data_IF_512788906087
#
_entry.id   IF_512788906087
#
_cell.length_a   1.000
_cell.length_b   1.000
_cell.length_c   1.000
_cell.angle_alpha   90.00
_cell.angle_beta   90.00
_cell.angle_gamma   90.00
#
_symmetry.space_group_name_H-M   'P 1'
#
loop_
_entity.id
_entity.type
_entity.pdbx_description
1 polymer ?
#
# COMPACT_ATOMS: atom_id res chain seq x y z
N UNK A 1 -25.05 -56.30 87.98
CA UNK A 1 -24.37 -55.69 87.22
C UNK A 1 -24.53 -54.43 86.22
N UNK A 2 -24.66 -52.96 87.10
CA UNK A 2 -25.13 -52.03 86.23
C UNK A 2 -23.78 -51.93 85.16
N UNK A 3 -24.74 -51.14 84.41
CA UNK A 3 -24.40 -49.92 83.19
C UNK A 3 -25.10 -49.63 82.41
N UNK A 4 -26.33 -48.41 82.56
CA UNK A 4 -26.19 -47.14 80.97
C UNK A 4 -26.38 -47.57 79.83
N UNK A 5 -27.09 -47.61 78.88
CA UNK A 5 -26.86 -47.08 77.86
C UNK A 5 -28.14 -45.96 77.65
N UNK A 6 -27.89 -44.83 77.28
CA UNK A 6 -29.11 -43.32 77.19
C UNK A 6 -30.19 -43.13 76.02
N UNK A 7 -30.79 -42.93 76.00
CA UNK A 7 -32.27 -42.48 75.17
C UNK A 7 -31.49 -41.69 73.87
N UNK A 8 -31.15 -41.36 72.95
CA UNK A 8 -31.51 -40.33 71.88
C UNK A 8 -32.46 -40.70 71.24
N UNK A 9 -33.21 -40.44 71.17
CA UNK A 9 -34.58 -39.87 70.09
C UNK A 9 -34.03 -39.15 69.56
N UNK A 10 -33.54 -39.65 67.85
CA UNK A 10 -33.03 -38.70 66.57
C UNK A 10 -34.29 -38.15 65.89
N UNK A 11 -34.88 -37.01 66.73
CA UNK A 11 -36.10 -36.38 65.70
C UNK A 11 -35.37 -36.02 64.50
N UNK A 12 -36.21 -36.26 63.68
CA UNK A 12 -35.87 -36.21 62.11
C UNK A 12 -36.51 -35.11 61.85
N UNK A 13 -35.38 -33.95 61.73
CA UNK A 13 -35.35 -32.81 61.34
C UNK A 13 -36.04 -32.64 59.88
N UNK A 14 -37.28 -32.40 59.48
CA UNK A 14 -38.16 -32.71 58.44
C UNK A 14 -37.27 -31.02 57.88
N UNK A 15 -36.24 -30.82 57.51
CA UNK A 15 -36.13 -29.65 56.75
C UNK A 15 -36.95 -29.69 55.42
N UNK A 16 -38.04 -28.54 55.62
CA UNK A 16 -38.94 -28.61 54.74
C UNK A 16 -37.83 -27.16 54.00
N UNK A 17 -37.73 -27.63 52.17
CA UNK A 17 -36.78 -27.47 51.58
C UNK A 17 -38.09 -26.19 51.15
N UNK A 18 -38.44 -25.40 51.40
CA UNK A 18 -39.39 -23.90 50.59
C UNK A 18 -38.74 -24.27 49.02
N UNK A 19 -39.82 -25.26 48.76
CA UNK A 19 -39.38 -25.15 47.13
C UNK A 19 -40.02 -23.75 46.50
N UNK A 20 -38.93 -22.94 46.02
CA UNK A 20 -39.20 -21.54 45.80
C UNK A 20 -40.21 -22.08 43.86
N UNK A 21 -41.16 -21.22 44.27
CA UNK A 21 -42.62 -21.14 43.31
C UNK A 21 -41.76 -20.56 42.35
N UNK A 22 -40.59 -20.30 42.25
CA UNK A 22 -40.27 -19.38 40.90
C UNK A 22 -40.13 -20.66 40.11
N UNK A 23 -40.89 -20.45 38.96
CA UNK A 23 -40.78 -20.45 37.25
C UNK A 23 -39.13 -21.38 36.81
N UNK A 24 -38.72 -22.40 36.85
CA UNK A 24 -37.61 -22.03 35.95
C UNK A 24 -37.32 -22.01 34.94
N UNK A 25 -36.51 -21.94 34.09
CA UNK A 25 -36.50 -20.87 32.24
C UNK A 25 -36.74 -21.97 31.63
N UNK A 26 -37.02 -22.96 31.85
CA UNK A 26 -37.63 -24.03 30.87
C UNK A 26 -39.55 -24.29 31.05
N UNK A 27 -39.92 -23.56 32.03
CA UNK A 27 -41.45 -23.62 32.37
C UNK A 27 -41.88 -22.56 31.61
N UNK A 28 -41.48 -21.29 31.70
CA UNK A 28 -41.93 -20.35 30.88
C UNK A 28 -41.69 -20.26 29.42
N UNK A 29 -43.37 -20.42 28.70
CA UNK A 29 -43.51 -20.76 27.50
C UNK A 29 -43.14 -19.16 26.65
N UNK A 30 -41.89 -19.46 25.88
CA UNK A 30 -41.25 -18.30 25.20
C UNK A 30 -42.42 -17.95 24.12
N UNK A 31 -42.49 -16.25 23.92
CA UNK A 31 -43.43 -16.13 22.69
C UNK A 31 -42.69 -16.19 21.25
N UNK A 32 -43.48 -16.96 20.56
CA UNK A 32 -43.72 -17.04 19.23
C UNK A 32 -43.18 -16.26 18.36
N UNK A 33 -43.14 -14.93 18.56
CA UNK A 33 -41.95 -13.81 17.25
C UNK A 33 -40.79 -13.90 18.17
N UNK A 34 -40.42 -13.78 19.44
CA UNK A 34 -38.91 -14.49 19.74
C UNK A 34 -38.16 -15.67 19.04
N UNK A 35 -39.46 -17.13 19.58
CA UNK A 35 -38.58 -18.03 18.50
C UNK A 35 -38.29 -18.05 17.35
N UNK A 36 -39.13 -17.36 16.32
CA UNK A 36 -38.84 -16.54 15.01
C UNK A 36 -37.48 -15.96 14.82
N UNK A 37 -37.68 -14.89 15.58
CA UNK A 37 -36.60 -13.81 15.53
C UNK A 37 -34.65 -14.61 15.74
N UNK A 38 -34.86 -15.75 16.60
CA UNK A 38 -33.86 -16.52 17.10
C UNK A 38 -33.28 -17.47 15.40
N UNK A 39 -34.50 -17.90 14.98
CA UNK A 39 -33.94 -19.17 13.92
C UNK A 39 -34.02 -18.22 12.67
N UNK A 40 -34.21 -16.65 12.45
CA UNK A 40 -34.05 -16.10 11.59
C UNK A 40 -32.77 -15.20 12.13
N UNK A 41 -31.93 -15.06 13.48
CA UNK A 41 -30.77 -14.79 13.55
C UNK A 41 -29.36 -15.92 13.38
N UNK A 42 -29.97 -17.03 13.33
CA UNK A 42 -29.16 -18.74 13.48
C UNK A 42 -29.14 -18.60 11.97
N UNK A 43 -29.85 -18.39 11.12
CA UNK A 43 -29.81 -18.63 9.78
C UNK A 43 -28.51 -17.30 9.32
N UNK A 44 -29.27 -16.38 9.69
CA UNK A 44 -28.17 -15.28 9.24
C UNK A 44 -26.71 -15.60 9.89
N UNK A 45 -26.49 -15.99 10.64
CA UNK A 45 -25.17 -16.19 11.18
C UNK A 45 -24.36 -17.38 11.02
N UNK A 46 -25.64 -18.55 10.39
CA UNK A 46 -24.64 -19.54 10.05
C UNK A 46 -24.31 -19.30 7.93
N UNK A 47 -25.40 -18.35 7.24
CA UNK A 47 -24.83 -18.27 6.66
C UNK A 47 -23.43 -17.08 6.10
N UNK A 48 -23.83 -16.11 7.43
CA UNK A 48 -22.43 -15.26 7.62
C UNK A 48 -21.27 -16.21 7.68
N UNK A 49 -21.09 -17.52 8.88
CA UNK A 49 -20.12 -18.12 9.20
C UNK A 49 -19.80 -18.72 7.65
N UNK A 50 -20.62 -19.15 6.88
CA UNK A 50 -19.99 -19.75 5.47
C UNK A 50 -19.49 -19.19 4.61
N UNK A 51 -19.97 -17.72 4.33
CA UNK A 51 -19.25 -16.67 3.55
C UNK A 51 -17.97 -16.40 4.08
N UNK A 52 -17.56 -16.42 5.62
CA UNK A 52 -16.10 -15.91 6.14
C UNK A 52 -15.86 -17.30 5.59
N UNK A 53 -15.61 -18.54 5.95
CA UNK A 53 -15.22 -19.50 5.76
C UNK A 53 -14.79 -20.17 4.06
N UNK A 54 -15.79 -19.53 3.03
CA UNK A 54 -15.15 -19.60 1.92
C UNK A 54 -14.29 -18.67 1.88
N UNK A 55 -14.54 -16.98 2.14
CA UNK A 55 -13.52 -15.60 1.91
C UNK A 55 -12.30 -16.47 2.49
N UNK A 56 -12.20 -17.10 3.87
CA UNK A 56 -10.74 -17.29 4.52
C UNK A 56 -9.95 -18.66 3.30
N UNK A 57 -10.81 -19.59 3.08
CA UNK A 57 -9.88 -20.12 2.18
C UNK A 57 -9.48 -19.76 0.65
N UNK A 58 -10.20 -19.02 -0.09
CA UNK A 58 -9.82 -18.29 -1.19
C UNK A 58 -8.66 -17.19 -0.52
N UNK A 59 -8.83 -16.51 0.21
CA UNK A 59 -7.42 -15.56 0.64
C UNK A 59 -6.27 -16.37 1.25
N UNK A 60 -6.07 -17.66 2.07
CA UNK A 60 -4.90 -18.33 1.77
C UNK A 60 -4.71 -19.17 0.52
N UNK A 61 -5.61 -19.00 -0.13
CA UNK A 61 -4.63 -19.63 -1.98
C UNK A 61 -4.22 -18.53 -2.72
N UNK A 62 -4.99 -16.97 -2.20
CA UNK A 62 -4.74 -16.06 -3.06
C UNK A 62 -3.15 -15.37 -2.30
N UNK A 63 -3.00 -15.65 -0.91
CA UNK A 63 -1.66 -15.49 -0.38
C UNK A 63 -0.81 -16.05 -0.98
N UNK A 64 -0.75 -17.02 -0.97
CA UNK A 64 -0.37 -18.16 -1.54
C UNK A 64 0.48 -17.99 -3.42
N UNK A 65 -0.04 -17.48 -3.85
CA UNK A 65 0.04 -16.98 -5.38
C UNK A 65 1.14 -15.77 -4.66
N UNK A 66 0.36 -14.84 -4.50
CA UNK A 66 1.36 -14.12 -3.94
C UNK A 66 2.49 -13.71 -3.68
N UNK A 67 2.81 -14.55 -2.59
CA UNK A 67 3.73 -15.08 -2.22
C UNK A 67 5.17 -15.27 -3.13
N UNK A 68 4.37 -16.28 -4.09
CA UNK A 68 5.09 -16.99 -5.09
C UNK A 68 5.92 -15.80 -6.37
N UNK A 69 4.50 -15.02 -6.53
CA UNK A 69 4.76 -13.79 -7.51
C UNK A 69 5.93 -13.06 -6.57
N UNK A 70 6.00 -12.14 -5.43
CA UNK A 70 7.20 -11.40 -4.99
C UNK A 70 8.09 -12.42 -4.88
N UNK A 71 8.49 -13.69 -4.82
CA UNK A 71 9.53 -14.19 -4.97
C UNK A 71 9.75 -14.44 -6.09
N UNK A 72 9.47 -14.47 -7.53
CA UNK A 72 9.75 -14.30 -8.82
C UNK A 72 10.08 -12.73 -9.09
N UNK A 73 9.47 -11.98 -8.28
CA UNK A 73 9.86 -10.43 -8.96
C UNK A 73 11.39 -10.16 -8.03
N UNK A 74 11.30 -10.53 -7.14
CA UNK A 74 13.07 -10.18 -6.19
C UNK A 74 14.47 -11.48 -7.01
N UNK A 75 13.45 -12.21 -7.46
CA UNK A 75 14.96 -12.59 -8.21
C UNK A 75 14.78 -12.33 -9.80
N UNK A 76 14.31 -11.96 -10.67
CA UNK A 76 14.02 -10.74 -11.58
C UNK A 76 14.85 -9.37 -11.47
N UNK A 77 14.45 -9.05 -10.12
CA UNK A 77 15.60 -7.91 -10.03
C UNK A 77 17.04 -8.09 -9.87
N UNK A 78 17.46 -8.95 -8.72
CA UNK A 78 18.90 -9.52 -8.55
C UNK A 78 19.37 -10.11 -10.01
N UNK A 79 18.65 -10.60 -10.78
CA UNK A 79 19.34 -10.96 -11.41
C UNK A 79 20.00 -9.95 -13.03
N UNK A 80 18.62 -9.22 -13.25
CA UNK A 80 18.81 -8.24 -13.63
C UNK A 80 19.89 -7.08 -13.17
N UNK A 81 20.19 -7.07 -11.65
CA UNK A 81 21.61 -5.97 -11.60
C UNK A 81 22.70 -7.02 -11.53
N UNK A 82 22.47 -8.29 -11.45
CA UNK A 82 24.12 -9.51 -11.74
C UNK A 82 24.44 -9.32 -13.26
N UNK A 83 23.18 -9.00 -14.22
CA UNK A 83 23.68 -9.22 -15.65
C UNK A 83 24.13 -7.76 -16.03
N UNK A 84 23.65 -7.28 -15.58
CA UNK A 84 24.66 -5.17 -15.48
C UNK A 84 25.69 -5.35 -15.66
N UNK A 85 26.39 -5.92 -14.08
CA UNK A 85 27.74 -5.83 -13.59
C UNK A 85 28.20 -6.53 -14.65
N UNK A 86 28.17 -8.06 -14.64
CA UNK A 86 28.56 -9.56 -15.75
C UNK A 86 28.82 -8.44 -17.15
N UNK A 87 28.00 -7.50 -17.77
CA UNK A 87 28.26 -7.33 -19.35
C UNK A 87 29.15 -6.15 -19.04
N UNK A 88 28.92 -5.39 -17.80
CA UNK A 88 30.32 -4.21 -17.46
C UNK A 88 31.70 -5.20 -17.22
N UNK A 89 31.83 -6.21 -16.99
CA UNK A 89 32.65 -6.78 -16.70
C UNK A 89 33.64 -7.15 -18.19
N UNK A 90 32.86 -8.21 -19.10
CA UNK A 90 32.98 -8.88 -20.53
C UNK A 90 33.18 -7.67 -21.08
N UNK A 91 32.67 -6.69 -21.33
CA UNK A 91 33.00 -5.07 -21.58
C UNK A 91 34.24 -5.01 -21.80
N UNK A 92 34.60 -5.41 -20.16
CA UNK A 92 35.82 -4.43 -19.81
C UNK A 92 37.39 -5.26 -19.76
N UNK A 93 36.65 -6.53 -20.15
CA UNK A 93 37.95 -7.89 -20.43
C UNK A 93 37.89 -8.08 -22.43
N UNK A 94 36.95 -7.26 -22.70
CA UNK A 94 37.19 -7.04 -24.07
C UNK A 94 37.94 -5.72 -24.29
N UNK A 95 38.07 -5.23 -23.67
CA UNK A 95 38.38 -3.55 -23.95
C UNK A 95 37.56 -2.86 -24.98
N UNK A 96 36.40 -2.93 -24.51
CA UNK A 96 34.65 -2.53 -24.80
C UNK A 96 34.19 -1.52 -24.31
N UNK A 97 33.44 -0.36 -24.28
CA UNK A 97 33.09 0.12 -23.28
C UNK A 97 31.18 -0.13 -23.23
N UNK A 98 30.41 -1.06 -22.30
CA UNK A 98 29.45 -1.09 -22.33
C UNK A 98 28.79 0.09 -21.48
N UNK A 99 28.08 0.87 -22.71
CA UNK A 99 26.80 1.75 -22.59
C UNK A 99 25.37 1.19 -21.87
N UNK A 100 24.96 1.46 -20.90
CA UNK A 100 24.06 0.58 -19.98
C UNK A 100 22.39 1.44 -21.00
N UNK A 101 21.27 0.78 -20.81
CA UNK A 101 20.36 1.22 -21.21
C UNK A 101 19.66 2.29 -21.13
N UNK A 102 19.02 3.62 -21.79
CA UNK A 102 18.30 4.83 -20.59
C UNK A 102 17.43 4.65 -19.61
N UNK A 103 17.60 5.04 -19.00
CA UNK A 103 16.10 4.92 -17.76
C UNK A 103 14.72 4.80 -18.24
N UNK A 104 13.81 4.06 -18.49
CA UNK A 104 12.24 4.30 -18.54
C UNK A 104 11.52 5.19 -17.61
N UNK A 105 11.60 5.06 -16.35
CA UNK A 105 11.09 6.08 -15.71
C UNK A 105 11.63 6.92 -14.52
N UNK A 106 10.99 8.22 -14.34
CA UNK A 106 11.59 9.29 -13.92
C UNK A 106 10.57 9.30 -12.52
N UNK A 107 10.70 9.83 -11.76
CA UNK A 107 10.24 10.50 -10.32
C UNK A 107 10.16 11.89 -10.49
N UNK A 108 9.21 12.59 -10.61
CA UNK A 108 9.45 13.88 -10.59
C UNK A 108 8.74 14.48 -9.34
N UNK A 109 9.47 15.59 -8.54
CA UNK A 109 9.10 16.27 -7.32
C UNK A 109 8.94 18.15 -7.67
N UNK A 110 7.68 18.54 -7.21
CA UNK A 110 7.71 20.11 -7.40
C UNK A 110 8.14 20.91 -6.42
N UNK A 111 9.00 21.63 -6.85
CA UNK A 111 9.79 22.56 -5.84
C UNK A 111 9.19 23.72 -5.70
N UNK A 112 9.17 24.81 -6.70
CA UNK A 112 8.26 25.89 -6.37
C UNK A 112 7.37 26.13 -6.04
N UNK A 113 6.31 26.93 -5.37
CA UNK A 113 5.98 27.24 -5.19
C UNK A 113 4.32 27.76 -6.64
N UNK A 114 2.82 28.45 -6.42
CA UNK A 114 1.81 28.35 -7.36
C UNK A 114 2.34 29.47 -7.97
N UNK A 115 2.72 30.49 -7.44
CA UNK A 115 2.98 32.14 -7.87
C UNK A 115 3.52 32.35 -8.37
N UNK A 116 3.25 33.46 -9.72
CA UNK A 116 4.12 33.82 -11.16
C UNK A 116 4.52 33.11 -11.83
N UNK A 117 3.64 31.96 -12.31
CA UNK A 117 3.85 30.58 -13.20
C UNK A 117 3.49 31.49 -14.42
N UNK A 118 4.04 31.31 -15.69
CA UNK A 118 3.24 31.66 -16.76
C UNK A 118 2.09 30.50 -17.62
N UNK A 119 1.17 30.59 -18.31
CA UNK A 119 -0.24 29.92 -18.12
C UNK A 119 0.34 28.35 -18.43
N UNK A 120 0.93 28.38 -19.41
CA UNK A 120 2.11 26.94 -20.50
C UNK A 120 2.77 26.34 -19.16
N UNK A 121 3.43 26.81 -18.89
CA UNK A 121 4.30 26.09 -17.56
C UNK A 121 2.77 25.22 -16.08
N UNK A 122 2.18 26.42 -16.22
CA UNK A 122 1.05 25.85 -15.20
C UNK A 122 0.08 24.68 -15.58
N UNK A 123 -0.40 24.92 -16.81
CA UNK A 123 -0.95 23.71 -17.49
C UNK A 123 -0.16 22.45 -17.57
N UNK A 124 1.00 22.63 -17.84
CA UNK A 124 2.03 21.47 -17.62
C UNK A 124 2.35 20.83 -16.58
N UNK A 125 1.78 21.54 -15.07
CA UNK A 125 2.30 21.14 -13.80
C UNK A 125 1.26 20.36 -13.69
N UNK A 126 -0.13 20.79 -14.00
CA UNK A 126 -1.37 20.52 -13.73
C UNK A 126 -1.55 18.78 -14.53
N UNK A 127 -1.43 18.87 -15.49
CA UNK A 127 -1.35 17.68 -16.33
C UNK A 127 -0.32 16.62 -15.55
N UNK A 128 0.82 16.59 -15.60
CA UNK A 128 1.57 16.20 -14.19
C UNK A 128 0.86 15.68 -13.31
N UNK A 129 -0.07 16.36 -12.78
CA UNK A 129 -0.76 16.41 -11.47
C UNK A 129 0.17 16.98 -9.78
N UNK A 130 0.90 17.66 -10.39
CA UNK A 130 2.23 18.40 -9.75
C UNK A 130 1.34 19.67 -9.01
N UNK A 131 0.26 19.72 -8.31
CA UNK A 131 -0.68 20.78 -8.15
C UNK A 131 0.22 21.65 -6.57
N UNK A 132 0.65 21.13 -5.75
CA UNK A 132 1.18 21.72 -4.81
C UNK A 132 3.00 21.31 -4.73
N UNK A 133 3.70 22.02 -3.49
CA UNK A 133 4.80 21.80 -3.47
C UNK A 133 4.92 20.59 -2.69
N UNK A 134 6.13 19.97 -2.68
CA UNK A 134 6.60 18.71 -2.50
C UNK A 134 5.57 17.14 -2.85
N UNK A 135 4.98 18.11 -3.72
CA UNK A 135 3.97 16.30 -4.94
C UNK A 135 4.92 15.90 -5.37
N UNK A 136 5.11 14.50 -5.60
CA UNK A 136 6.00 13.99 -6.11
C UNK A 136 4.89 12.52 -6.67
N UNK A 137 5.63 12.48 -7.95
CA UNK A 137 4.75 11.56 -9.36
C UNK A 137 5.67 10.78 -10.33
N UNK A 138 5.01 9.22 -10.20
CA UNK A 138 6.11 8.34 -11.56
C UNK A 138 5.15 8.76 -13.00
N UNK A 139 6.50 9.18 -13.88
CA UNK A 139 6.15 9.13 -15.36
C UNK A 139 6.93 8.40 -15.63
N UNK A 140 6.31 7.91 -16.89
CA UNK A 140 6.92 7.26 -18.23
C UNK A 140 7.36 8.02 -18.72
N UNK A 141 8.77 8.03 -19.04
CA UNK A 141 9.69 8.33 -20.10
C UNK A 141 9.24 8.14 -21.85
N UNK A 142 8.78 9.50 -22.45
CA UNK A 142 8.64 8.90 -23.53
C UNK A 142 8.94 10.69 -24.23
N UNK A 143 9.36 11.10 -25.57
CA UNK A 143 9.69 11.86 -26.30
C UNK A 143 8.56 13.15 -25.61
N UNK A 144 7.57 12.95 -25.64
CA UNK A 144 6.35 14.19 -25.45
C UNK A 144 6.35 14.19 -23.75
N UNK A 145 6.92 13.38 -22.90
CA UNK A 145 6.98 13.72 -21.75
C UNK A 145 8.46 14.47 -21.25
N UNK A 146 9.53 14.40 -21.81
CA UNK A 146 11.14 14.63 -21.74
C UNK A 146 10.49 16.29 -22.36
N UNK A 147 9.96 16.55 -23.35
CA UNK A 147 9.50 17.89 -23.92
C UNK A 147 9.21 18.78 -23.35
N UNK A 148 7.96 18.21 -22.31
CA UNK A 148 6.89 19.08 -20.94
C UNK A 148 8.03 18.96 -20.29
N UNK A 149 8.89 17.86 -19.64
CA UNK A 149 9.84 18.47 -18.55
C UNK A 149 10.75 19.54 -18.90
N UNK A 150 11.26 19.69 -20.25
CA UNK A 150 12.21 20.71 -19.93
C UNK A 150 11.41 21.92 -20.09
N UNK A 151 10.41 22.25 -20.26
CA UNK A 151 9.78 23.46 -20.15
C UNK A 151 9.21 23.61 -18.26
N UNK A 152 9.18 22.60 -17.66
CA UNK A 152 8.18 23.18 -16.16
C UNK A 152 10.16 22.51 -15.76
N UNK A 153 11.02 22.58 -15.56
CA UNK A 153 12.52 22.31 -15.38
C UNK A 153 12.46 23.36 -14.20
N UNK A 154 12.23 24.99 -14.54
CA UNK A 154 12.53 25.87 -13.55
C UNK A 154 11.63 25.47 -12.14
N UNK A 155 10.97 24.40 -11.92
CA UNK A 155 9.66 24.62 -11.22
C UNK A 155 9.47 23.01 -10.38
N UNK A 156 10.77 21.87 -10.89
CA UNK A 156 10.44 20.74 -10.65
C UNK A 156 12.32 20.39 -10.90
N UNK A 157 12.02 19.31 -9.57
CA UNK A 157 13.51 18.81 -9.30
C UNK A 157 12.98 17.03 -9.74
N UNK A 158 13.74 16.20 -10.68
CA UNK A 158 13.25 14.95 -11.23
C UNK A 158 14.33 14.15 -11.91
N UNK A 159 14.69 12.74 -11.70
CA UNK A 159 15.72 11.93 -11.82
C UNK A 159 15.05 10.58 -12.04
N UNK A 160 15.86 9.41 -11.66
CA UNK A 160 15.71 8.15 -12.14
C UNK A 160 15.64 7.48 -10.62
N UNK A 161 14.30 6.86 -10.06
CA UNK A 161 14.14 6.34 -8.78
C UNK A 161 14.51 4.95 -8.82
N UNK A 162 15.58 4.68 -7.92
CA UNK A 162 15.79 3.18 -7.42
C UNK A 162 14.74 1.70 -7.24
N UNK A 163 14.55 0.95 -7.22
CA UNK A 163 13.83 0.12 -6.27
C UNK A 163 13.40 0.15 -4.89
N UNK A 164 14.09 0.61 -4.19
CA UNK A 164 14.05 0.87 -2.99
C UNK A 164 13.44 2.02 -2.37
N UNK A 165 13.48 3.22 -3.21
CA UNK A 165 12.74 4.72 -3.24
C UNK A 165 11.22 4.24 -3.86
N UNK A 166 11.30 3.70 -4.70
CA UNK A 166 9.56 3.36 -5.47
C UNK A 166 8.82 2.50 -3.95
N UNK A 167 10.06 1.54 -3.36
CA UNK A 167 9.46 0.69 -2.33
C UNK A 167 8.98 1.46 -1.48
N UNK A 168 9.44 2.38 -1.18
CA UNK A 168 9.33 2.93 0.37
C UNK A 168 8.53 4.09 0.28
N UNK A 169 8.67 4.68 -0.98
CA UNK A 169 7.15 5.86 -1.68
C UNK A 169 5.96 4.91 -1.08
N UNK A 170 5.68 3.92 -2.26
CA UNK A 170 4.47 3.03 -2.01
C UNK A 170 4.01 2.36 -0.77
N UNK A 171 4.91 1.68 0.01
CA UNK A 171 4.63 1.75 1.43
C UNK A 171 4.30 3.00 2.33
N UNK A 172 4.69 3.64 2.53
CA UNK A 172 4.91 5.31 3.27
C UNK A 172 3.67 5.93 3.27
N UNK A 173 4.09 6.25 2.02
CA UNK A 173 3.14 7.40 1.06
C UNK A 173 2.23 7.30 0.18
N UNK A 174 1.87 6.04 0.27
CA UNK A 174 1.47 5.50 -0.76
C UNK A 174 -0.45 5.30 -0.72
N UNK A 175 -1.18 5.87 -1.52
CA UNK A 175 -2.34 6.66 -1.62
C UNK A 175 -3.69 6.18 -2.62
N UNK A 176 -4.21 5.30 -2.91
CA UNK A 176 -4.81 5.07 -4.18
C UNK A 176 -5.98 6.19 -4.29
N UNK A 177 -6.44 6.53 -5.79
CA UNK A 177 -7.69 7.12 -5.98
C UNK A 177 -8.81 6.46 -6.60
N UNK A 178 -9.01 5.78 -5.68
CA UNK A 178 -10.96 5.06 -5.62
C UNK A 178 -12.08 6.06 -5.06
N UNK A 179 -12.79 6.31 -5.86
CA UNK A 179 -14.24 6.81 -6.08
C UNK A 179 -13.73 8.12 -6.25
N UNK A 180 -12.79 8.51 -6.97
CA UNK A 180 -12.08 10.07 -6.71
C UNK A 180 -11.33 10.90 -5.43
N UNK A 181 -11.78 9.74 -4.20
CA UNK A 181 -11.25 9.73 -3.22
C UNK A 181 -10.02 9.40 -2.88
N UNK A 182 -9.15 10.21 -1.80
CA UNK A 182 -7.79 9.24 -1.36
C UNK A 182 -7.66 8.42 -0.70
N UNK A 183 -7.08 7.36 -0.43
CA UNK A 183 -7.58 6.31 0.19
C UNK A 183 -6.22 5.35 0.68
N UNK A 184 -6.08 5.59 1.86
CA UNK A 184 -4.71 4.72 1.77
C UNK A 184 -4.24 3.59 1.75
N UNK A 185 -2.96 2.87 1.06
CA UNK A 185 -3.48 1.74 0.95
C UNK A 185 -2.87 0.40 2.01
N UNK A 186 -4.08 0.15 2.88
CA UNK A 186 -3.74 -0.02 3.76
C UNK A 186 -3.83 -2.24 3.75
N UNK A 187 -4.52 -2.50 2.58
CA UNK A 187 -4.87 -3.83 2.42
C UNK A 187 -4.85 -4.00 0.51
N UNK A 188 -4.19 -4.71 0.73
CA UNK A 188 -4.05 -5.82 -0.93
C UNK A 188 -5.68 -5.64 -1.82
N UNK A 189 -6.83 -5.69 -0.97
CA UNK A 189 -8.13 -5.43 -1.48
C UNK A 189 -8.35 -4.25 -2.31
N UNK A 190 -8.00 -2.98 -1.58
CA UNK A 190 -7.82 -1.95 -2.27
C UNK A 190 -7.80 -1.92 -3.56
N UNK A 191 -5.98 -2.52 -3.50
CA UNK A 191 -5.93 -2.51 -5.28
C UNK A 191 -6.22 -3.58 -6.16
N UNK A 192 -6.51 -4.98 -5.69
CA UNK A 192 -7.23 -5.65 -6.45
C UNK A 192 -9.00 -5.24 -7.13
N UNK A 193 -9.50 -4.69 -6.39
CA UNK A 193 -11.03 -4.14 -6.86
C UNK A 193 -10.43 -3.57 -7.88
N UNK A 194 -9.82 -2.36 -7.83
CA UNK A 194 -9.08 -1.23 -8.68
C UNK A 194 -8.81 -1.57 -9.82
N UNK A 195 -7.37 -2.52 -9.34
CA UNK A 195 -6.10 -3.21 -10.42
C UNK A 195 -6.40 -4.76 -10.73
N UNK A 196 -7.45 -5.28 -10.41
CA UNK A 196 -7.09 -6.84 -10.42
C UNK A 196 -7.41 -7.16 -11.85
N UNK A 197 -8.03 -6.36 -12.78
CA UNK A 197 -8.40 -6.55 -14.36
C UNK A 197 -7.12 -6.30 -14.88
N UNK A 198 -6.24 -6.06 -14.36
CA UNK A 198 -5.23 -5.64 -15.26
C UNK A 198 -3.83 -6.68 -14.56
N UNK A 199 -4.20 -7.83 -13.70
CA UNK A 199 -3.20 -8.81 -13.29
C UNK A 199 -2.97 -8.13 -11.96
N UNK A 200 -2.98 -6.79 -11.67
CA UNK A 200 -2.34 -6.31 -10.12
C UNK A 200 -3.45 -6.51 -9.50
N UNK A 201 -2.75 -7.63 -8.27
CA UNK A 201 -3.36 -8.04 -6.97
C UNK A 201 -2.68 -7.03 -5.63
N UNK A 202 -1.68 -7.79 -5.86
CA UNK A 202 -0.74 -6.88 -4.39
C UNK A 202 -0.09 -5.61 -4.92
N UNK A 203 0.05 -4.90 -3.71
CA UNK A 203 1.45 -3.66 -3.54
C UNK A 203 2.36 -3.96 -4.20
N UNK A 204 3.28 -5.03 -4.18
CA UNK A 204 4.40 -6.28 -4.72
C UNK A 204 4.41 -5.94 -6.66
N UNK A 205 2.80 -6.10 -6.80
CA UNK A 205 2.90 -6.36 -8.35
C UNK A 205 2.50 -4.42 -8.84
N UNK A 206 1.76 -4.00 -8.07
CA UNK A 206 2.02 -2.77 -8.03
C UNK A 206 3.38 -1.69 -8.21
N UNK A 207 4.12 -2.07 -7.37
CA UNK A 207 5.18 -1.48 -7.07
C UNK A 207 6.15 -2.32 -8.44
N UNK A 208 6.06 -3.44 -8.96
CA UNK A 208 6.55 -4.19 -10.36
C UNK A 208 6.33 -3.72 -11.08
N UNK A 209 4.71 -3.18 -11.52
CA UNK A 209 4.34 -2.53 -12.93
C UNK A 209 4.88 -1.24 -13.14
N UNK A 210 5.12 -0.51 -11.86
CA UNK A 210 5.48 0.75 -11.99
C UNK A 210 7.22 0.79 -12.38
N UNK A 211 7.85 -0.25 -11.41
CA UNK A 211 9.48 0.38 -11.62
C UNK A 211 10.43 -0.44 -13.08
N UNK A 212 8.85 -1.32 -13.25
CA UNK A 212 9.53 -1.89 -14.97
C UNK A 212 9.15 -1.04 -16.00
N UNK A 213 7.86 -0.52 -15.96
CA UNK A 213 7.01 0.62 -16.88
C UNK A 213 6.41 -0.37 -17.52
N UNK A 214 5.55 -1.54 -16.83
CA UNK A 214 4.87 -2.35 -17.54
C UNK A 214 3.82 -1.64 -18.61
N UNK A 215 2.92 -2.72 -19.44
CA UNK A 215 1.69 -2.34 -20.21
C UNK A 215 0.79 -1.59 -19.80
N UNK A 216 0.60 -1.58 -18.32
CA UNK A 216 -0.36 -1.25 -17.75
C UNK A 216 -0.22 -0.07 -16.57
N UNK A 217 0.89 0.68 -17.27
CA UNK A 217 1.77 1.61 -16.26
C UNK A 217 0.72 2.83 -15.84
N UNK A 218 0.08 3.22 -17.46
CA UNK A 218 -0.62 4.36 -16.93
C UNK A 218 -1.78 4.25 -16.17
N UNK A 219 -2.86 2.80 -15.87
CA UNK A 219 -3.61 2.66 -14.91
C UNK A 219 -2.97 2.26 -13.32
N UNK A 220 -1.96 1.93 -13.44
CA UNK A 220 -0.94 2.01 -12.07
C UNK A 220 -0.70 3.43 -11.55
N UNK A 221 -0.15 4.31 -12.48
CA UNK A 221 0.11 5.52 -11.92
C UNK A 221 -0.83 6.29 -11.90
N UNK A 222 -2.39 6.42 -12.65
CA UNK A 222 -3.23 7.04 -12.32
C UNK A 222 -4.32 6.90 -11.11
N UNK A 223 -3.73 5.53 -10.99
CA UNK A 223 -4.33 4.80 -9.64
C UNK A 223 -3.76 5.30 -7.90
N UNK A 224 -2.49 5.51 -7.95
CA UNK A 224 -1.93 6.04 -7.30
C UNK A 224 -1.92 8.16 -7.27
N UNK A 225 -2.47 8.55 -5.92
CA UNK A 225 -2.37 9.59 -5.90
C UNK A 225 -0.89 10.47 -5.53
N UNK A 226 -0.60 11.48 -6.46
CA UNK A 226 0.15 11.89 -6.49
C UNK A 226 0.83 12.49 -5.06
N UNK A 227 2.26 11.89 -4.28
CA UNK A 227 3.19 11.46 -3.38
C UNK A 227 2.86 12.45 -2.60
N UNK A 228 2.16 13.06 -1.23
CA UNK A 228 2.72 14.18 -0.52
C UNK A 228 4.07 13.39 -0.03
N UNK A 229 5.40 14.86 -0.26
CA UNK A 229 6.25 14.31 0.90
C UNK A 229 6.39 15.62 1.53
N UNK A 230 6.93 15.65 2.47
CA UNK A 230 7.79 16.87 3.57
C UNK A 230 8.83 17.30 2.99
N UNK A 231 9.18 18.29 3.82
CA UNK A 231 10.16 19.24 3.39
C UNK A 231 11.44 18.15 3.60
N UNK A 232 12.71 17.92 2.78
CA UNK A 232 14.26 17.31 3.09
C UNK A 232 14.41 17.40 4.45
N UNK A 233 14.70 16.59 4.73
CA UNK A 233 15.87 16.47 6.59
C UNK A 233 17.07 17.55 6.19
N UNK A 234 17.14 18.41 6.88
CA UNK A 234 18.57 19.29 6.62
C UNK A 234 18.45 20.51 5.96
N UNK A 235 16.94 20.40 4.94
CA UNK A 235 16.93 21.93 4.31
C UNK A 235 16.96 21.41 2.63
N UNK A 236 16.74 22.20 1.70
CA UNK A 236 17.04 22.13 0.81
C UNK A 236 18.61 23.10 0.04
N UNK A 237 19.23 22.73 -0.60
CA UNK A 237 20.43 23.58 -0.98
C UNK A 237 20.45 25.22 -0.73
N UNK A 238 21.46 25.81 -0.45
CA UNK A 238 20.76 27.32 -0.21
C UNK A 238 20.67 28.17 -1.54
N UNK A 239 21.09 27.55 -2.69
CA UNK A 239 20.30 28.20 -3.84
C UNK A 239 19.66 27.28 -4.85
N UNK A 240 18.54 26.58 -4.01
CA UNK A 240 17.26 25.30 -4.51
C UNK A 240 16.69 25.74 -5.85
N UNK A 241 16.52 26.69 -5.98
CA UNK A 241 16.03 27.53 -7.25
C UNK A 241 17.03 27.95 -8.64
N UNK A 242 18.16 27.31 -8.43
CA UNK A 242 19.16 27.10 -9.73
C UNK A 242 19.02 25.45 -10.04
N UNK A 243 19.48 25.29 -11.54
CA UNK A 243 20.19 24.30 -12.01
C UNK A 243 20.65 23.27 -11.45
N UNK A 244 20.40 21.63 -10.93
CA UNK A 244 21.47 20.89 -10.41
C UNK A 244 22.85 21.14 -10.66
N UNK A 245 23.28 21.24 -11.81
CA UNK A 245 24.62 21.44 -12.27
C UNK A 245 25.07 22.85 -11.91
N UNK A 246 24.39 23.74 -11.41
CA UNK A 246 24.96 25.42 -10.93
C UNK A 246 24.81 24.97 -9.35
N UNK A 247 24.83 23.78 -8.78
CA UNK A 247 24.59 23.53 -7.18
C UNK A 247 23.24 23.60 -6.72
N UNK A 248 21.95 23.82 -7.35
CA UNK A 248 20.66 24.14 -6.98
C UNK A 248 20.27 22.79 -6.56
N UNK A 249 18.51 22.82 -6.61
CA UNK A 249 18.13 21.84 -6.55
C UNK A 249 16.93 21.05 -7.59
N UNK A 250 17.33 22.18 -8.58
CA UNK A 250 16.20 21.74 -9.88
C UNK A 250 16.60 21.13 -10.94
N UNK A 251 15.71 20.29 -11.56
CA UNK A 251 16.51 19.96 -13.18
C UNK A 251 16.54 18.33 -12.97
N UNK A 252 17.33 17.77 -13.92
CA UNK A 252 17.78 16.45 -14.32
C UNK A 252 18.98 16.13 -12.98
N UNK A 253 18.69 15.26 -11.78
CA UNK A 253 19.66 14.72 -11.02
C UNK A 253 19.74 13.35 -11.37
N UNK A 254 19.22 12.77 -12.04
CA UNK A 254 19.51 11.31 -12.41
C UNK A 254 19.42 10.41 -11.10
N UNK A 255 20.37 9.50 -10.52
CA UNK A 255 20.56 9.17 -9.73
C UNK A 255 20.35 9.34 -8.32
N UNK A 256 21.05 10.71 -8.24
CA UNK A 256 21.16 11.77 -6.91
C UNK A 256 19.59 12.28 -6.40
N UNK A 257 18.36 11.83 -6.98
CA UNK A 257 17.38 12.20 -6.92
C UNK A 257 16.85 11.32 -5.64
N UNK A 258 17.19 9.78 -5.85
CA UNK A 258 17.00 9.02 -4.72
C UNK A 258 17.41 9.49 -3.17
N UNK A 259 18.51 9.99 -2.85
CA UNK A 259 18.97 10.91 -1.43
C UNK A 259 17.86 11.94 -1.23
N UNK A 260 17.65 13.02 -2.69
CA UNK A 260 16.30 13.70 -2.36
C UNK A 260 15.24 13.10 -1.18
N UNK A 261 15.06 12.25 -2.28
CA UNK A 261 13.67 11.56 -1.70
C UNK A 261 13.61 10.92 -0.70
N UNK A 262 14.89 10.27 0.04
CA UNK A 262 15.32 9.44 1.19
C UNK A 262 14.78 10.74 2.43
N UNK A 263 15.33 11.94 2.07
CA UNK A 263 15.13 13.13 3.08
C UNK A 263 13.86 13.67 2.99
N UNK A 264 12.94 13.79 1.84
CA UNK A 264 11.67 13.47 1.71
C UNK A 264 10.53 12.96 2.36
N UNK A 265 11.09 11.27 2.29
CA UNK A 265 10.44 10.03 2.67
C UNK A 265 10.22 9.85 4.34
#
# INVERSE_FOLDING_TARGET
>A
MSRFSYNSRTGALYHAACSMSVPTSNQVLVPETLLKKRKSQEKARAERNATIEKKKAANKEKRGVIFKRAEKYITEYRDAEREKIRLTRVAKENDSAYVPAEANLIFVIRIKGINKIAPKPRKILQLLRLLQINNGVFIKITKATVEMLKIVEPWVAYGYPNLKTVKELVYKRGYGKVNKQRVALTDNSIIEENLGKYGIVCMEDLIHEVYTVGPNFKQASNFLWPFKLSNPTGGFRPRKFKHFIEGGDLGNREDKINALIRQMN
#
